data_IF_927913432437
#
_entry.id   IF_927913432437
#
_cell.length_a   1.000
_cell.length_b   1.000
_cell.length_c   1.000
_cell.angle_alpha   90.00
_cell.angle_beta   90.00
_cell.angle_gamma   90.00
#
_symmetry.space_group_name_H-M   'P 1'
#
loop_
_entity.id
_entity.type
_entity.pdbx_description
1 polymer ?
#
# COMPACT_ATOMS: atom_id res chain seq x y z
N UNK A 1 10.52 -12.67 -11.83
CA UNK A 1 9.93 -11.72 -11.29
C UNK A 1 9.26 -11.03 -12.27
N UNK A 2 8.06 -10.43 -12.11
CA UNK A 2 7.71 -9.15 -13.30
C UNK A 2 7.25 -8.20 -12.29
N UNK A 3 7.35 -7.10 -12.99
CA UNK A 3 6.83 -5.75 -12.16
C UNK A 3 5.01 -5.80 -11.58
N UNK A 4 4.41 -6.14 -12.36
CA UNK A 4 3.15 -7.11 -11.58
C UNK A 4 3.44 -8.13 -9.79
N UNK A 5 4.45 -8.83 -10.15
CA UNK A 5 4.92 -9.63 -8.88
C UNK A 5 5.07 -8.18 -7.71
N UNK A 6 6.16 -7.67 -8.19
CA UNK A 6 6.88 -6.95 -7.34
C UNK A 6 5.76 -5.88 -6.65
N UNK A 7 4.63 -5.17 -7.46
CA UNK A 7 3.61 -4.36 -6.88
C UNK A 7 3.22 -4.98 -6.12
N UNK A 8 2.77 -6.11 -5.84
CA UNK A 8 1.95 -6.89 -5.31
C UNK A 8 2.41 -7.43 -4.13
N UNK A 9 4.01 -7.05 -3.91
CA UNK A 9 4.35 -7.54 -2.50
C UNK A 9 5.14 -6.54 -2.22
N UNK A 10 4.97 -5.20 -2.56
CA UNK A 10 4.70 -3.78 -1.96
C UNK A 10 3.84 -3.32 -1.60
N UNK A 11 2.57 -3.97 -2.26
CA UNK A 11 1.32 -3.30 -1.35
C UNK A 11 0.75 -4.09 -0.33
N UNK A 12 1.70 -5.42 -0.18
CA UNK A 12 1.50 -6.79 0.92
C UNK A 12 2.26 -6.03 2.10
N UNK A 13 3.52 -5.18 1.85
CA UNK A 13 4.25 -4.90 2.86
C UNK A 13 3.83 -3.26 3.46
N UNK A 14 3.37 -2.85 2.07
CA UNK A 14 2.80 -1.31 2.20
C UNK A 14 1.62 -1.33 3.76
N UNK A 15 0.35 -2.99 3.43
CA UNK A 15 -0.35 -2.84 4.06
C UNK A 15 0.10 -3.20 5.80
N UNK A 16 1.01 -4.36 5.89
CA UNK A 16 1.62 -4.54 7.03
C UNK A 16 2.01 -3.70 7.54
N UNK A 17 3.04 -2.75 6.93
CA UNK A 17 3.50 -1.58 8.02
C UNK A 17 2.25 -0.57 8.23
N UNK A 18 1.62 -0.08 7.81
CA UNK A 18 0.40 0.47 7.97
C UNK A 18 -0.53 -0.72 9.20
N UNK A 19 -0.38 -1.67 9.41
CA UNK A 19 -0.69 -2.41 10.58
C UNK A 19 -0.19 -2.29 11.55
N UNK A 20 1.21 -2.41 11.51
CA UNK A 20 2.30 -1.67 12.50
C UNK A 20 2.34 -0.71 13.18
N UNK A 21 1.93 0.31 12.25
CA UNK A 21 2.25 1.99 12.84
C UNK A 21 0.25 2.00 13.71
N UNK A 22 -0.19 1.05 13.31
CA UNK A 22 -1.72 1.82 14.16
C UNK A 22 -1.69 0.66 15.07
N UNK A 23 -0.61 -0.27 15.68
CA UNK A 23 -0.86 -1.10 16.86
C UNK A 23 0.09 -0.53 17.58
N UNK A 24 1.16 0.26 17.24
CA UNK A 24 2.20 1.02 17.38
C UNK A 24 1.20 2.76 18.22
N UNK A 25 0.52 3.01 17.42
CA UNK A 25 -0.05 4.14 18.02
C UNK A 25 -1.15 3.74 19.17
N UNK A 26 -1.17 2.55 18.88
CA UNK A 26 -2.58 2.00 20.27
C UNK A 26 -1.73 1.60 21.19
N UNK A 27 -0.44 1.35 21.32
CA UNK A 27 0.46 0.89 22.44
C UNK A 27 1.38 1.86 23.28
N UNK A 28 1.67 2.75 22.53
CA UNK A 28 2.53 4.04 22.95
C UNK A 28 1.68 4.59 23.74
N UNK A 29 2.17 5.63 25.07
CA UNK A 29 1.89 6.58 25.87
C UNK A 29 2.49 8.12 25.60
N UNK A 30 3.24 8.01 24.71
CA UNK A 30 3.70 9.52 24.20
C UNK A 30 2.75 10.18 23.17
N UNK A 31 2.33 11.09 23.48
CA UNK A 31 1.33 11.73 22.32
C UNK A 31 1.94 12.25 21.42
N UNK A 32 2.65 12.33 20.89
CA UNK A 32 4.05 12.75 19.86
C UNK A 32 4.16 12.12 19.12
N UNK A 33 4.51 10.25 19.53
CA UNK A 33 4.40 9.32 19.33
C UNK A 33 3.32 8.85 18.58
N UNK A 34 2.15 8.82 18.83
CA UNK A 34 0.80 8.47 18.56
C UNK A 34 0.47 9.26 17.38
N UNK A 35 0.49 10.88 17.73
CA UNK A 35 0.22 11.37 16.13
C UNK A 35 1.02 10.93 14.95
N UNK A 36 2.57 10.54 15.54
CA UNK A 36 3.59 10.61 14.24
C UNK A 36 2.68 9.31 13.96
N UNK A 37 2.85 8.09 14.50
CA UNK A 37 2.48 6.97 13.91
C UNK A 37 1.08 6.90 13.16
N UNK A 38 -0.37 7.53 13.37
CA UNK A 38 -1.28 7.94 12.73
C UNK A 38 -1.26 8.63 11.73
N UNK A 39 0.11 9.20 11.61
CA UNK A 39 0.34 10.07 10.46
C UNK A 39 0.78 9.31 9.39
N UNK A 40 1.60 8.47 9.84
CA UNK A 40 2.78 7.10 8.81
C UNK A 40 1.54 6.62 8.60
N UNK A 41 0.80 5.90 9.03
CA UNK A 41 -0.31 5.31 8.38
C UNK A 41 -1.53 5.77 7.41
N UNK A 42 -1.35 6.85 7.78
CA UNK A 42 -2.19 8.00 6.60
C UNK A 42 -1.20 7.93 5.26
N UNK A 43 -0.24 8.17 5.00
CA UNK A 43 1.25 7.99 4.28
C UNK A 43 0.84 6.94 3.78
N UNK A 44 0.94 5.30 4.52
CA UNK A 44 0.98 4.29 3.58
C UNK A 44 -0.40 4.28 2.87
N UNK A 45 -1.55 4.60 3.39
CA UNK A 45 -3.27 4.76 2.06
C UNK A 45 -2.23 5.54 1.23
N UNK A 46 -2.19 6.44 1.11
CA UNK A 46 -1.13 7.32 -0.06
C UNK A 46 -0.86 6.53 -0.80
N UNK A 47 0.51 5.36 -0.27
CA UNK A 47 1.37 4.46 -1.10
C UNK A 47 0.46 3.40 -1.83
N UNK A 48 -0.33 3.18 -1.09
CA UNK A 48 -1.59 1.58 -1.35
C UNK A 48 -2.27 2.29 -2.46
N UNK A 49 -2.31 3.83 -2.79
CA UNK A 49 -3.62 3.87 -3.76
C UNK A 49 -3.17 3.80 -4.57
N UNK A 50 -1.54 4.58 -5.20
CA UNK A 50 -0.93 4.73 -5.60
C UNK A 50 -0.58 3.40 -7.07
N UNK A 51 0.07 2.20 -5.36
CA UNK A 51 0.31 1.48 -5.68
C UNK A 51 -0.58 0.32 -6.62
N UNK A 52 -1.66 0.90 -5.89
CA UNK A 52 -3.38 -0.14 -7.00
C UNK A 52 -3.68 0.75 -8.12
N UNK A 53 -3.46 1.77 -8.38
CA UNK A 53 -3.81 2.69 -9.38
C UNK A 53 -2.36 2.05 -10.43
N UNK A 54 -1.64 1.86 -10.24
CA UNK A 54 -0.54 1.33 -10.79
C UNK A 54 -0.56 -0.16 -11.85
N UNK A 55 -0.82 -0.67 -10.82
CA UNK A 55 -1.33 -2.46 -10.56
C UNK A 55 -2.35 -2.69 -11.95
N UNK A 56 -3.22 -2.15 -11.31
CA UNK A 56 -5.07 -1.71 -12.35
C UNK A 56 -4.38 -1.37 -13.61
N UNK A 57 -3.85 0.20 -14.00
CA UNK A 57 -2.84 0.60 -15.49
C UNK A 57 -2.54 -1.11 -15.80
N UNK A 58 -1.33 -1.76 -15.38
CA UNK A 58 -0.73 -2.40 -16.01
C UNK A 58 -1.82 -3.96 -16.18
N UNK A 59 -2.47 -3.68 -15.13
CA UNK A 59 -4.05 -4.83 -16.03
C UNK A 59 -4.99 -4.47 -17.07
N UNK A 60 -4.59 -3.14 -17.61
CA UNK A 60 -6.04 -2.70 -17.92
C UNK A 60 -4.99 -2.83 -19.59
N UNK A 61 -3.39 -2.59 -19.53
CA UNK A 61 -2.97 -2.40 -20.62
C UNK A 61 -2.17 -3.55 -21.04
N UNK A 62 -2.36 -4.79 -20.52
CA UNK A 62 -1.87 -6.31 -20.90
C UNK A 62 -2.43 -6.65 -21.84
N UNK A 63 -1.80 -6.80 -23.22
CA UNK A 63 -2.42 -7.20 -24.76
C UNK A 63 -3.34 -8.38 -24.52
N UNK A 64 -3.26 -9.51 -23.21
CA UNK A 64 -3.98 -10.39 -23.27
C UNK A 64 -5.61 -9.98 -22.92
N UNK A 65 -6.00 -8.68 -22.78
CA UNK A 65 -7.33 -7.91 -22.33
C UNK A 65 -7.72 -7.53 -23.79
N UNK A 66 -6.94 -6.88 -24.62
CA UNK A 66 -7.12 -6.10 -25.81
C UNK A 66 -8.07 -7.51 -26.46
N UNK A 67 -7.90 -8.64 -26.49
CA UNK A 67 -8.41 -9.50 -27.39
C UNK A 67 -9.76 -9.88 -27.09
N UNK A 68 -10.21 -9.82 -26.28
CA UNK A 68 -11.39 -10.01 -25.75
C UNK A 68 -12.79 -8.93 -25.88
N UNK A 69 -13.07 -8.08 -26.33
CA UNK A 69 -14.26 -7.33 -26.58
C UNK A 69 -14.53 -7.25 -28.43
#
# INVERSE_FOLDING_TARGET
MTVQSDLKRALAAAESAKGSYATFAAATEDQLAKTMFLQMGQDMDSHIQQLNSRLSYLNSVNPMNKDKV
#
